data_IF_690193334803
#
_entry.id   IF_690193334803
#
_cell.length_a   1.000
_cell.length_b   1.000
_cell.length_c   1.000
_cell.angle_alpha   90.00
_cell.angle_beta   90.00
_cell.angle_gamma   90.00
#
_symmetry.space_group_name_H-M   'P 1'
#
loop_
_entity.id
_entity.type
_entity.pdbx_description
1 polymer ?
#
# COMPACT_ATOMS: atom_id res chain seq x y z
N UNK A 1 13.34 15.36 -18.70
CA UNK A 1 12.58 15.83 -17.55
C UNK A 1 11.05 16.21 -17.51
N UNK A 2 10.01 15.06 -17.95
CA UNK A 2 8.84 15.69 -17.48
C UNK A 2 8.32 15.47 -15.81
N UNK A 3 8.32 17.04 -15.58
CA UNK A 3 7.77 17.43 -14.67
C UNK A 3 6.89 16.20 -13.83
N UNK A 4 6.58 15.53 -12.90
CA UNK A 4 5.80 15.14 -12.20
C UNK A 4 4.64 16.02 -11.69
N UNK A 5 3.51 15.77 -13.04
CA UNK A 5 1.96 16.40 -12.33
C UNK A 5 1.69 16.62 -10.83
N UNK A 6 1.44 17.47 -10.20
CA UNK A 6 1.33 17.28 -8.63
C UNK A 6 -0.17 17.05 -8.67
N UNK A 7 -0.39 15.96 -7.76
CA UNK A 7 -1.44 15.43 -7.80
C UNK A 7 -2.71 16.73 -6.91
N UNK A 8 -3.69 16.81 -7.64
CA UNK A 8 -4.80 17.91 -7.27
C UNK A 8 -4.84 17.89 -5.78
N UNK A 9 -5.52 18.24 -4.60
CA UNK A 9 -6.22 18.03 -3.77
C UNK A 9 -7.29 17.28 -3.62
N UNK A 10 -8.31 17.32 -4.74
CA UNK A 10 -9.55 16.96 -4.97
C UNK A 10 -9.05 15.28 -5.74
N UNK A 11 -8.18 14.99 -6.46
CA UNK A 11 -7.79 13.50 -6.98
C UNK A 11 -7.43 12.76 -5.59
N UNK A 12 -6.43 13.53 -4.45
CA UNK A 12 -5.88 13.05 -3.58
C UNK A 12 -7.13 12.64 -2.77
N UNK A 13 -7.59 13.34 -2.27
CA UNK A 13 -9.08 13.04 -1.83
C UNK A 13 -10.37 11.95 -2.07
N UNK A 14 -10.03 12.14 -3.16
CA UNK A 14 -10.47 10.60 -4.15
C UNK A 14 -9.98 8.80 -3.96
N UNK A 15 -8.84 9.38 -4.15
CA UNK A 15 -7.97 8.13 -4.05
C UNK A 15 -7.98 7.97 -2.52
N UNK A 16 -7.99 8.00 -1.35
CA UNK A 16 -8.22 8.48 -0.14
C UNK A 16 -9.21 7.47 0.63
N UNK A 17 -10.47 8.01 -0.21
CA UNK A 17 -11.36 7.24 -0.15
C UNK A 17 -11.80 5.84 -1.08
N UNK A 18 -10.92 5.64 -2.14
CA UNK A 18 -10.79 4.64 -2.77
C UNK A 18 -10.31 3.11 -1.81
N UNK A 19 -10.44 2.13 -2.21
CA UNK A 19 -9.80 0.99 -1.44
C UNK A 19 -8.06 0.78 -1.85
N UNK A 20 -6.83 0.75 -1.45
CA UNK A 20 -5.83 0.56 -1.90
C UNK A 20 -5.24 -0.77 -0.98
N UNK A 21 -5.01 -1.24 -2.46
CA UNK A 21 -3.82 -2.64 -2.06
C UNK A 21 -1.75 -2.24 -2.55
N UNK A 22 -1.02 -3.24 -1.77
CA UNK A 22 0.02 -2.80 -2.53
C UNK A 22 0.20 -4.55 -3.40
N UNK A 23 1.04 -3.79 -4.53
CA UNK A 23 1.56 -5.06 -5.32
C UNK A 23 2.85 -4.89 -5.43
N UNK A 24 3.50 -5.81 -4.61
CA UNK A 24 4.91 -6.24 -4.68
C UNK A 24 5.73 -6.22 -6.36
N UNK A 25 6.62 -5.33 -6.63
CA UNK A 25 7.73 -5.47 -7.68
C UNK A 25 9.01 -5.57 -7.48
N UNK A 26 9.67 -6.44 -8.14
CA UNK A 26 11.21 -6.70 -8.29
C UNK A 26 11.72 -5.60 -9.45
N UNK A 27 12.78 -5.14 -8.66
CA UNK A 27 13.08 -4.72 -7.31
C UNK A 27 12.42 -4.00 -6.12
N UNK A 28 12.46 -3.96 -5.11
CA UNK A 28 11.52 -3.74 -4.14
C UNK A 28 10.62 -2.30 -4.68
N UNK A 29 11.62 -1.31 -4.87
CA UNK A 29 11.30 -0.21 -5.67
C UNK A 29 10.28 0.11 -6.49
N UNK A 30 10.18 -1.32 -7.76
CA UNK A 30 9.12 -1.26 -8.66
C UNK A 30 8.07 -1.63 -7.99
N UNK A 31 7.87 -1.48 -6.45
CA UNK A 31 6.43 -1.69 -6.08
C UNK A 31 5.32 -1.05 -6.74
N UNK A 32 4.42 -1.17 -7.07
CA UNK A 32 2.84 -0.30 -6.88
C UNK A 32 1.78 -0.42 -6.14
N UNK A 33 0.96 0.80 -6.15
CA UNK A 33 -0.27 0.59 -5.25
C UNK A 33 -1.25 1.03 -5.92
N UNK A 34 -2.11 -0.22 -6.37
CA UNK A 34 -3.35 0.17 -6.72
C UNK A 34 -5.09 0.87 -5.75
N UNK A 35 -5.42 1.55 -6.61
CA UNK A 35 -6.83 2.08 -6.10
C UNK A 35 -7.90 1.70 -6.87
N UNK A 36 -9.36 1.10 -5.91
CA UNK A 36 -10.22 1.27 -6.57
C UNK A 36 -11.16 1.12 -5.84
N UNK A 37 -12.29 0.47 -6.24
CA UNK A 37 -13.85 0.63 -5.89
C UNK A 37 -14.73 -0.11 -5.89
N UNK A 38 -15.12 -0.66 -4.72
CA UNK A 38 -16.29 -1.60 -4.99
C UNK A 38 -17.47 -1.72 -6.04
N UNK A 39 -17.23 -0.43 -6.67
CA UNK A 39 -18.72 -0.26 -7.34
C UNK A 39 -18.68 0.96 -7.70
N UNK A 40 -18.16 0.89 -9.10
CA UNK A 40 -17.45 2.44 -10.05
C UNK A 40 -16.75 2.27 -10.75
N UNK A 41 -16.30 3.36 -11.81
CA UNK A 41 -15.15 3.28 -12.35
C UNK A 41 -13.78 3.68 -11.26
N UNK A 42 -12.45 2.80 -11.73
CA UNK A 42 -11.70 3.48 -11.00
C UNK A 42 -11.25 5.00 -10.75
N UNK A 43 -11.21 5.20 -9.50
CA UNK A 43 -10.77 7.12 -9.29
C UNK A 43 -9.77 7.50 -10.45
N UNK A 44 -10.17 8.93 -10.60
CA UNK A 44 -8.90 9.87 -11.07
C UNK A 44 -7.67 9.86 -10.54
N UNK A 45 -6.89 10.17 -10.86
CA UNK A 45 -5.49 10.44 -10.58
C UNK A 45 -4.49 11.26 -11.21
N UNK A 46 -2.93 11.19 -11.39
CA UNK A 46 -2.32 11.14 -11.90
C UNK A 46 -1.42 10.35 -12.96
N UNK A 47 -0.41 10.47 -13.66
CA UNK A 47 -0.24 9.41 -15.08
C UNK A 47 -0.03 7.99 -14.29
N UNK A 48 -0.76 7.65 -13.85
CA UNK A 48 -1.01 6.03 -13.58
C UNK A 48 -1.81 5.39 -14.66
N UNK A 49 -1.61 4.20 -14.55
CA UNK A 49 -2.19 3.54 -15.46
C UNK A 49 -3.35 2.28 -14.86
N UNK A 50 -4.53 2.41 -15.68
CA UNK A 50 -5.45 1.21 -14.85
C UNK A 50 -5.36 0.08 -15.53
N UNK A 51 -5.27 -0.80 -14.51
CA UNK A 51 -5.41 -2.34 -14.67
C UNK A 51 -6.84 -3.46 -13.85
N UNK A 52 -6.56 -3.63 -14.54
CA UNK A 52 -7.57 -5.11 -14.04
C UNK A 52 -6.81 -6.43 -13.24
N UNK A 53 -7.87 -5.89 -11.93
CA UNK A 53 -7.16 -7.04 -10.51
C UNK A 53 -8.76 -8.04 -10.37
N UNK A 54 -8.07 -8.95 -9.74
CA UNK A 54 -8.73 -10.10 -9.17
C UNK A 54 -9.03 -10.33 -7.78
N UNK A 55 -9.79 -9.07 -7.34
CA UNK A 55 -9.97 -9.58 -5.60
C UNK A 55 -11.01 -10.41 -4.93
N UNK A 56 -10.10 -11.06 -3.90
CA UNK A 56 -11.44 -11.50 -3.50
C UNK A 56 -11.99 -10.66 -1.98
N UNK A 57 -13.56 -11.38 -2.99
CA UNK A 57 -14.81 -10.02 -2.09
C UNK A 57 -15.82 -10.44 -1.31
N UNK A 58 -15.92 -10.37 -0.16
CA UNK A 58 -17.12 -11.65 0.97
C UNK A 58 -18.38 -11.52 -0.14
N UNK A 59 -19.09 -12.59 0.22
CA UNK A 59 -20.39 -13.14 -0.19
C UNK A 59 -21.19 -13.81 0.40
N UNK A 60 -22.14 -13.85 0.34
CA UNK A 60 -23.47 -14.36 0.86
C UNK A 60 -23.29 -16.23 1.64
N UNK A 61 -22.42 -16.51 1.22
CA UNK A 61 -22.01 -17.91 1.23
C UNK A 61 -20.41 -18.18 1.76
N UNK A 62 -19.09 -17.16 1.60
CA UNK A 62 -18.29 -17.35 1.49
C UNK A 62 -17.64 -15.85 0.98
N UNK A 63 -16.18 -16.17 0.36
CA UNK A 63 -15.60 -15.50 -0.32
C UNK A 63 -15.85 -16.06 -2.01
N UNK A 64 -15.81 -14.97 -2.85
CA UNK A 64 -15.90 -14.96 -4.41
C UNK A 64 -14.64 -13.81 -4.63
N UNK A 65 -14.27 -14.14 -5.75
CA UNK A 65 -13.47 -13.47 -6.59
C UNK A 65 -14.55 -12.66 -7.61
N UNK A 66 -13.73 -11.53 -7.56
CA UNK A 66 -14.37 -10.48 -8.45
C UNK A 66 -13.07 -9.48 -9.34
N UNK A 67 -13.29 -9.32 -11.06
CA UNK A 67 -12.31 -8.60 -11.44
C UNK A 67 -12.81 -6.92 -11.52
N UNK A 68 -11.84 -6.55 -10.79
CA UNK A 68 -12.07 -4.71 -10.92
C UNK A 68 -10.88 -4.01 -11.11
N UNK A 69 -11.30 -2.83 -11.96
CA UNK A 69 -10.39 -1.75 -12.27
C UNK A 69 -9.66 -0.55 -11.43
N UNK A 70 -8.44 -0.99 -11.35
CA UNK A 70 -7.99 -0.13 -9.92
C UNK A 70 -6.89 0.94 -11.31
N UNK A 71 -6.70 2.26 -10.72
CA UNK A 71 -5.70 3.26 -11.35
C UNK A 71 -4.62 2.56 -10.31
N UNK A 72 -3.43 2.11 -10.98
CA UNK A 72 -2.28 2.05 -10.50
C UNK A 72 -0.88 2.88 -10.15
N UNK A 73 -0.86 3.31 -9.22
CA UNK A 73 0.33 4.54 -8.96
C UNK A 73 1.66 3.73 -8.75
N UNK A 74 2.91 4.31 -9.04
CA UNK A 74 4.14 4.07 -8.45
C UNK A 74 4.50 4.32 -7.18
N UNK A 75 4.72 3.71 -6.38
CA UNK A 75 4.99 3.49 -4.82
C UNK A 75 5.17 5.63 -4.26
N UNK A 76 6.23 5.80 -5.37
CA UNK A 76 6.30 7.31 -4.91
C UNK A 76 5.35 8.50 -5.11
N UNK A 77 4.74 8.32 -5.88
CA UNK A 77 3.54 8.78 -6.28
C UNK A 77 2.01 8.90 -5.24
N UNK A 78 2.10 7.14 -4.69
CA UNK A 78 1.13 6.42 -3.59
C UNK A 78 1.68 7.42 -2.14
N UNK A 79 3.11 7.22 -1.96
CA UNK A 79 2.92 7.51 -0.62
C UNK A 79 2.65 9.16 0.16
N UNK A 80 2.51 10.30 -0.70
CA UNK A 80 2.07 11.24 -0.36
C UNK A 80 0.13 11.53 -0.53
N UNK A 81 -0.28 10.49 -1.27
CA UNK A 81 -1.76 9.90 -0.68
C UNK A 81 -2.16 8.96 0.70
N UNK A 82 -0.99 8.17 0.68
CA UNK A 82 -1.49 7.06 1.91
C UNK A 82 -1.19 7.73 2.84
N UNK A 83 0.06 8.75 3.28
CA UNK A 83 0.14 9.46 4.57
C UNK A 83 -1.06 10.66 4.84
N UNK A 84 -1.48 11.07 3.97
CA UNK A 84 -2.94 11.89 4.14
C UNK A 84 -4.11 11.02 4.56
N UNK A 85 -4.15 9.86 4.08
CA UNK A 85 -4.90 9.04 4.92
C UNK A 85 -5.52 8.68 5.72
N UNK A 86 -4.13 8.26 6.47
CA UNK A 86 -3.97 7.88 7.78
C UNK A 86 -3.82 9.56 8.81
N UNK A 87 -3.08 10.21 7.81
CA UNK A 87 -4.00 11.71 9.17
C UNK A 87 -5.38 12.34 8.81
N UNK A 88 -5.93 11.72 7.99
CA UNK A 88 -7.82 12.03 7.81
C UNK A 88 -8.11 10.95 8.63
N UNK A 89 -7.97 9.80 8.38
CA UNK A 89 -8.49 8.74 9.37
C UNK A 89 -8.07 8.89 11.38
N UNK A 90 -6.74 9.83 11.25
CA UNK A 90 -6.95 9.82 12.90
C UNK A 90 -7.31 11.22 13.43
N UNK A 91 -8.04 11.77 12.49
CA UNK A 91 -8.78 13.33 12.82
C UNK A 91 -10.29 12.93 12.80
N UNK A 92 -10.43 12.09 12.85
CA UNK A 92 -12.21 11.51 12.81
C UNK A 92 -12.02 10.71 14.09
N UNK A 93 -11.69 10.51 15.40
CA UNK A 93 -11.78 10.20 16.69
C UNK A 93 -13.30 9.65 17.20
N UNK A 94 -13.90 8.80 16.70
CA UNK A 94 -15.62 8.62 17.00
C UNK A 94 -16.43 8.15 15.93
N UNK A 95 -16.21 6.14 16.08
CA UNK A 95 -16.61 5.51 15.07
C UNK A 95 -18.62 5.97 14.24
N UNK A 96 -18.76 7.26 13.87
CA UNK A 96 -20.07 7.22 13.20
C UNK A 96 -19.66 7.29 12.03
N UNK A 97 -20.13 5.95 10.81
CA UNK A 97 -19.74 6.13 9.72
C UNK A 97 -20.33 7.05 8.54
N UNK A 98 -21.58 8.21 8.93
CA UNK A 98 -21.88 9.21 8.73
C UNK A 98 -21.20 10.26 8.05
N UNK A 99 -19.82 9.77 7.31
CA UNK A 99 -19.95 10.85 6.64
C UNK A 99 -18.64 10.48 5.26
N UNK A 100 -19.36 11.29 4.35
CA UNK A 100 -18.43 11.37 3.16
C UNK A 100 -17.29 11.84 2.82
N UNK A 101 -16.55 11.89 3.65
CA UNK A 101 -15.23 12.87 4.20
C UNK A 101 -13.85 11.46 4.70
N UNK A 102 -14.67 10.53 5.25
CA UNK A 102 -13.20 9.63 5.85
C UNK A 102 -12.64 9.05 4.95
N UNK A 103 -11.08 8.52 5.22
CA UNK A 103 -10.26 8.10 4.79
C UNK A 103 -11.10 6.51 4.36
N UNK A 104 -10.99 5.38 3.35
CA UNK A 104 -10.78 4.12 3.36
C UNK A 104 -10.08 3.68 4.07
N UNK A 105 -10.69 2.57 4.88
CA UNK A 105 -10.00 1.63 5.67
C UNK A 105 -8.62 1.05 5.99
N UNK A 106 -8.70 0.49 4.33
CA UNK A 106 -7.16 -0.02 3.37
C UNK A 106 -6.26 0.83 3.02
N UNK A 107 -6.76 2.13 2.50
CA UNK A 107 -5.83 2.84 2.15
C UNK A 107 -5.50 3.94 3.29
N UNK A 108 -5.93 3.81 4.46
CA UNK A 108 -5.66 4.70 5.93
C UNK A 108 -4.92 3.68 6.46
N UNK A 109 -4.50 1.88 6.30
CA UNK A 109 -3.62 1.07 7.19
C UNK A 109 -2.35 1.46 5.95
N UNK A 110 -2.73 1.25 4.54
CA UNK A 110 -1.31 1.44 3.76
C UNK A 110 -0.75 2.92 4.20
N UNK A 111 -1.57 3.57 4.57
CA UNK A 111 -0.42 5.04 5.30
C UNK A 111 0.20 4.86 6.47
N UNK A 112 -0.78 3.99 7.21
CA UNK A 112 0.02 3.51 8.31
C UNK A 112 1.53 2.88 8.26
N UNK A 113 1.52 1.79 7.53
CA UNK A 113 2.82 1.37 6.84
C UNK A 113 3.59 2.54 6.46
N UNK A 114 3.29 3.36 5.94
CA UNK A 114 4.30 3.87 5.21
C UNK A 114 5.11 4.95 6.20
N UNK A 115 4.45 5.57 6.99
CA UNK A 115 4.76 6.40 8.48
C UNK A 115 5.68 5.25 8.99
N UNK A 116 5.74 3.90 9.14
CA UNK A 116 5.99 3.05 10.48
C UNK A 116 7.50 3.10 9.15
N UNK A 117 7.83 2.42 8.10
CA UNK A 117 8.79 2.08 6.61
C UNK A 117 9.24 3.20 7.36
N UNK A 118 8.99 4.97 7.11
CA UNK A 118 9.68 6.02 7.17
C UNK A 118 10.81 6.24 8.48
N UNK A 119 9.65 5.78 9.46
CA UNK A 119 10.64 5.83 11.00
C UNK A 119 11.22 5.11 11.31
N UNK A 120 11.56 3.69 10.68
CA UNK A 120 12.19 2.59 10.61
C UNK A 120 13.62 3.27 9.62
N UNK A 121 13.59 4.29 8.59
CA UNK A 121 14.18 4.43 7.83
C UNK A 121 15.00 5.80 8.02
N UNK A 122 14.37 6.33 9.39
CA UNK A 122 15.15 7.47 9.80
C UNK A 122 15.72 7.39 11.30
N UNK A 123 15.40 6.17 11.72
CA UNK A 123 16.49 5.74 13.00
C UNK A 123 17.37 4.63 12.35
N UNK A 124 17.91 4.88 10.58
CA UNK A 124 18.87 3.66 10.08
C UNK A 124 18.64 2.69 10.12
N UNK A 125 17.43 2.25 10.13
CA UNK A 125 17.18 0.40 9.85
C UNK A 125 16.82 0.26 8.20
N UNK A 126 18.15 0.67 7.42
CA UNK A 126 18.35 0.45 6.24
C UNK A 126 19.68 -0.65 6.26
N UNK A 127 19.07 -1.99 5.36
CA UNK A 127 20.27 -2.76 4.95
C UNK A 127 20.46 -2.57 3.41
N UNK A 128 22.04 -2.47 3.04
CA UNK A 128 21.71 -2.72 1.70
C UNK A 128 21.93 -4.11 1.03
N UNK A 129 21.72 -4.98 -0.04
CA UNK A 129 21.71 -5.91 -0.48
C UNK A 129 21.23 -6.35 -2.01
N UNK A 130 21.15 -7.68 -2.39
CA UNK A 130 20.65 -7.98 -3.68
C UNK A 130 19.43 -8.63 -3.46
N UNK A 131 18.81 -8.74 -4.60
CA UNK A 131 17.65 -8.62 -4.54
C UNK A 131 17.55 -10.75 -5.57
N UNK A 132 16.60 -11.41 -5.41
CA UNK A 132 17.22 -12.59 -5.97
C UNK A 132 16.96 -12.85 -7.49
N UNK A 133 17.23 -11.76 -8.38
CA UNK A 133 17.09 -11.30 -9.47
C UNK A 133 18.16 -10.30 -9.71
N UNK A 134 19.10 -10.07 -8.97
CA UNK A 134 20.93 -9.53 -8.89
C UNK A 134 20.55 -8.15 -9.11
N UNK A 135 18.89 -7.16 -8.57
CA UNK A 135 19.62 -6.40 -8.25
C UNK A 135 19.47 -5.55 -7.21
N UNK A 136 20.67 -4.12 -6.73
CA UNK A 136 20.33 -3.75 -5.42
C UNK A 136 19.24 -3.26 -5.14
N UNK A 137 19.36 -3.57 -4.04
CA UNK A 137 18.44 -3.00 -2.49
C UNK A 137 18.77 -2.89 -1.78
N UNK A 138 17.66 -1.89 -1.01
CA UNK A 138 17.85 -1.36 0.43
C UNK A 138 16.75 -2.04 0.74
N UNK A 139 16.54 -2.94 2.04
CA UNK A 139 15.72 -3.46 2.93
C UNK A 139 15.31 -2.99 4.12
N UNK A 140 14.34 -2.65 5.09
CA UNK A 140 13.88 -2.54 6.32
C UNK A 140 14.88 -2.96 7.13
N UNK A 141 15.55 -3.00 8.17
CA UNK A 141 16.27 -4.14 9.19
C UNK A 141 17.42 -3.41 9.57
N UNK A 142 18.91 -4.02 10.51
CA UNK A 142 17.91 -5.37 11.60
C UNK A 142 16.97 -4.20 12.54
N UNK A 143 15.68 -5.42 12.63
CA UNK A 143 15.03 -4.65 13.07
C UNK A 143 14.86 -5.23 14.62
N UNK A 144 14.68 -4.80 15.70
CA UNK A 144 14.59 -5.04 17.12
C UNK A 144 13.21 -5.30 17.73
N UNK A 145 13.46 -5.88 19.04
CA UNK A 145 12.25 -6.34 19.66
C UNK A 145 10.72 -5.65 19.26
N UNK A 146 10.70 -4.25 20.14
CA UNK A 146 9.72 -3.49 19.55
C UNK A 146 9.12 -2.99 17.92
N UNK A 147 10.55 -2.95 17.27
CA UNK A 147 10.25 -3.05 16.17
C UNK A 147 9.75 -3.96 15.18
N UNK A 148 9.72 -5.65 15.64
CA UNK A 148 9.11 -6.96 14.95
C UNK A 148 7.74 -6.33 15.92
N UNK A 149 7.65 -5.78 17.00
CA UNK A 149 6.34 -6.07 18.03
C UNK A 149 5.48 -5.08 17.11
N UNK A 150 5.39 -4.03 16.75
CA UNK A 150 4.87 -3.09 15.80
C UNK A 150 4.68 -3.81 14.92
N UNK A 151 5.46 -4.08 13.89
CA UNK A 151 4.87 -4.12 12.60
C UNK A 151 3.86 -5.73 12.75
N UNK A 152 4.08 -6.26 13.64
CA UNK A 152 3.11 -7.73 13.71
C UNK A 152 1.88 -7.58 14.67
N UNK A 153 1.64 -6.21 15.08
CA UNK A 153 0.53 -5.79 15.86
C UNK A 153 -0.03 -4.94 14.68
N UNK A 154 0.41 -4.06 13.43
CA UNK A 154 -0.35 -3.55 12.29
C UNK A 154 -0.53 -4.13 11.41
N UNK A 155 0.31 -5.61 11.25
CA UNK A 155 -0.40 -6.94 10.43
C UNK A 155 -0.97 -7.52 10.94
N UNK A 156 -1.63 -7.94 12.24
CA UNK A 156 -2.95 -8.11 13.01
C UNK A 156 -4.10 -7.16 12.67
N UNK A 157 -4.02 -5.82 12.46
CA UNK A 157 -4.81 -4.96 12.00
C UNK A 157 -4.77 -4.93 10.31
N UNK A 158 -4.49 -5.52 9.70
CA UNK A 158 -4.34 -5.44 8.39
C UNK A 158 -6.37 -5.69 7.55
N UNK A 159 -6.81 -4.85 7.43
CA UNK A 159 -8.27 -4.89 6.38
C UNK A 159 -8.46 -6.08 5.86
N UNK A 160 -8.95 -7.18 5.08
CA UNK A 160 -8.89 -7.97 5.00
C UNK A 160 -8.61 -6.81 3.25
N UNK A 161 -9.29 -5.99 3.00
CA UNK A 161 -9.90 -5.34 1.47
C UNK A 161 -8.20 -4.72 1.50
N UNK A 162 -7.24 -4.72 2.00
CA UNK A 162 -5.75 -3.78 1.56
C UNK A 162 -5.08 -5.44 1.25
N UNK A 163 -5.32 -6.61 1.53
CA UNK A 163 -4.73 -7.27 1.05
C UNK A 163 -5.23 -8.60 -0.16
N UNK A 164 -6.31 -8.10 -0.38
CA UNK A 164 -7.66 -9.06 -1.35
C UNK A 164 -6.95 -9.23 -2.41
N UNK A 165 -6.48 -8.85 -2.62
CA UNK A 165 -5.11 -9.02 -4.36
C UNK A 165 -5.08 -10.79 -4.63
N UNK A 166 -5.78 -11.42 -5.17
CA UNK A 166 -5.25 -12.99 -5.44
C UNK A 166 -3.70 -12.94 -5.98
N UNK A 167 -3.15 -13.96 -5.29
CA UNK A 167 -2.00 -14.03 -5.51
C UNK A 167 -1.28 -15.12 -7.23
N UNK A 168 -0.61 -14.42 -8.04
CA UNK A 168 -0.57 -14.94 -9.46
C UNK A 168 -0.49 -16.14 -9.15
N UNK A 169 -1.28 -17.34 -10.33
CA UNK A 169 -0.57 -18.86 -10.79
C UNK A 169 -0.95 -19.92 -9.61
N UNK A 170 -1.49 -18.92 -8.59
CA UNK A 170 -2.04 -20.43 -7.49
C UNK A 170 -3.41 -20.96 -7.79
N UNK A 171 -3.54 -21.93 -7.41
CA UNK A 171 -4.55 -23.30 -7.25
C UNK A 171 -4.20 -24.19 -6.80
N UNK A 172 -5.40 -24.02 -5.34
CA UNK A 172 -6.22 -22.94 -5.22
C UNK A 172 -5.91 -21.61 -5.18
N UNK A 173 -6.80 -20.74 -5.33
CA UNK A 173 -6.49 -18.97 -4.96
C UNK A 173 -5.98 -19.19 -3.47
N UNK A 174 -5.09 -18.20 -3.74
CA UNK A 174 -4.35 -18.24 -2.18
C UNK A 174 -4.57 -16.52 -2.37
N UNK A 175 -4.49 -15.92 -0.89
CA UNK A 175 -4.07 -14.41 -0.44
C UNK A 175 -3.01 -14.22 -0.22
N UNK A 176 -2.07 -12.91 -0.04
CA UNK A 176 -0.99 -12.74 0.27
C UNK A 176 -0.72 -12.75 1.83
N UNK A 177 -0.06 -13.50 2.83
CA UNK A 177 0.06 -14.02 4.16
C UNK A 177 0.21 -12.13 4.92
N UNK A 178 -0.57 -11.56 5.52
CA UNK A 178 -0.57 -10.02 6.14
C UNK A 178 0.77 -9.99 7.00
N UNK A 179 1.58 -10.63 7.22
CA UNK A 179 2.58 -9.92 7.42
C UNK A 179 3.68 -9.81 6.72
N UNK A 180 3.87 -10.61 5.67
CA UNK A 180 4.85 -11.12 4.79
C UNK A 180 4.47 -9.63 3.75
N UNK A 181 3.24 -9.49 3.15
CA UNK A 181 3.00 -8.34 2.69
C UNK A 181 2.90 -7.14 2.84
N UNK A 182 2.71 -6.55 4.21
CA UNK A 182 3.48 -5.43 5.35
C UNK A 182 5.05 -5.34 5.13
N UNK A 183 5.86 -6.14 5.09
CA UNK A 183 6.99 -6.19 5.00
C UNK A 183 7.83 -6.08 3.61
N UNK A 184 7.15 -6.55 2.85
CA UNK A 184 7.20 -6.42 1.66
C UNK A 184 7.32 -4.62 0.70
N UNK A 185 6.00 -4.10 1.25
CA UNK A 185 5.39 -2.92 1.39
C UNK A 185 6.92 -1.79 2.00
N UNK A 186 7.17 -1.85 3.03
CA UNK A 186 8.14 -1.76 4.03
C UNK A 186 9.64 -1.13 3.74
N UNK A 187 10.20 -2.88 2.91
CA UNK A 187 11.23 -2.97 2.26
C UNK A 187 10.94 -2.05 0.82
N UNK A 188 9.84 -1.89 0.41
CA UNK A 188 9.45 -1.52 -1.04
C UNK A 188 9.63 0.57 -0.70
N UNK A 189 9.29 0.80 0.07
CA UNK A 189 9.55 2.08 0.58
C UNK A 189 10.77 2.36 1.06
N UNK A 190 11.69 1.68 1.62
CA UNK A 190 13.20 1.74 2.30
C UNK A 190 13.64 1.66 0.78
N UNK A 191 13.75 0.86 -0.16
CA UNK A 191 14.30 0.91 -1.59
C UNK A 191 14.29 2.14 -2.34
N UNK A 192 12.95 2.42 -2.48
CA UNK A 192 12.26 3.76 -3.02
C UNK A 192 13.09 5.50 -2.27
N UNK A 193 13.51 4.87 -1.23
CA UNK A 193 14.41 6.39 -0.78
C UNK A 193 15.54 6.46 -1.58
N UNK A 194 15.87 8.56 -1.77
CA UNK A 194 16.60 8.78 -2.39
C UNK A 194 18.02 8.53 -1.78
N UNK A 195 18.61 7.80 -2.30
CA UNK A 195 20.63 7.33 -2.22
C UNK A 195 21.08 8.94 -1.66
N UNK A 196 21.94 9.00 -0.77
CA UNK A 196 22.72 9.92 -0.73
C UNK A 196 23.80 9.38 -2.10
N UNK A 197 24.51 10.31 -2.68
CA UNK A 197 25.79 9.39 -3.52
C UNK A 197 26.53 9.92 -2.66
N UNK A 198 27.24 8.52 -3.35
CA UNK A 198 28.64 8.08 -2.45
C UNK A 198 29.91 9.44 -2.59
#
# INVERSE_FOLDING_TARGET
MTRPSATTPSEIAELCRSTAVFLPGDPSRAGRVAFWRPDGPPPGGPSGSTEELTVAVPDDSGVRTRTVRALTLPLSEALPVLTRARARAAAQPGGEPSGRGGADPATAFWGAAAVLALQLAARGRLLPGLTATDHDAWRVGPLDGDDLERVRELAAAMPAAAHAVALPGTDPLLLPDPERHLRAFLDAVADGLPRSPA
#
